data_IF_821876160924
#
_entry.id   IF_821876160924
#
_cell.length_a   1.000
_cell.length_b   1.000
_cell.length_c   1.000
_cell.angle_alpha   90.00
_cell.angle_beta   90.00
_cell.angle_gamma   90.00
#
_symmetry.space_group_name_H-M   'P 1'
#
loop_
_entity.id
_entity.type
_entity.pdbx_description
1 polymer ?
#
# COMPACT_ATOMS: atom_id res chain seq x y z
N UNK A 1 33.16 -40.10 73.49
CA UNK A 1 33.43 -40.20 72.23
C UNK A 1 31.94 -40.25 71.11
N UNK A 2 31.51 -39.21 71.05
CA UNK A 2 30.32 -38.74 70.12
C UNK A 2 30.68 -39.20 68.42
N UNK A 3 29.71 -39.69 67.81
CA UNK A 3 29.73 -40.08 66.38
C UNK A 3 28.24 -39.53 66.11
N UNK A 4 28.03 -38.55 65.42
CA UNK A 4 27.05 -37.88 64.55
C UNK A 4 26.86 -38.35 63.44
N UNK A 5 25.04 -38.44 63.11
CA UNK A 5 24.67 -39.28 61.88
C UNK A 5 24.85 -37.87 61.31
N UNK A 6 24.78 -38.44 59.44
CA UNK A 6 24.32 -37.58 58.51
C UNK A 6 23.80 -36.58 58.15
N UNK A 7 24.12 -35.52 57.60
CA UNK A 7 23.10 -34.82 56.99
C UNK A 7 22.30 -34.70 55.49
N UNK A 8 21.07 -34.44 55.65
CA UNK A 8 20.22 -34.99 54.24
C UNK A 8 20.26 -34.03 53.35
N UNK A 9 20.73 -34.55 52.21
CA UNK A 9 20.85 -33.87 50.53
C UNK A 9 19.33 -33.52 50.20
N UNK A 10 18.46 -33.05 50.31
CA UNK A 10 17.16 -33.00 49.88
C UNK A 10 17.29 -31.11 49.03
N UNK A 11 17.11 -30.83 47.77
CA UNK A 11 16.42 -29.57 47.15
C UNK A 11 17.66 -29.50 45.60
N UNK A 12 18.09 -30.04 44.54
CA UNK A 12 18.20 -30.10 43.37
C UNK A 12 16.91 -30.03 42.39
N UNK A 13 15.96 -31.64 42.82
CA UNK A 13 14.82 -31.63 41.48
C UNK A 13 14.21 -30.23 41.59
N UNK A 14 13.42 -30.16 42.65
CA UNK A 14 12.41 -29.06 42.88
C UNK A 14 12.75 -27.64 42.48
N UNK A 15 13.82 -27.30 42.17
CA UNK A 15 14.72 -26.28 41.28
C UNK A 15 14.60 -25.93 40.47
N UNK A 16 15.01 -27.02 39.58
CA UNK A 16 15.08 -27.14 38.20
C UNK A 16 13.37 -27.38 37.74
N UNK A 17 12.53 -28.09 38.35
CA UNK A 17 11.26 -27.65 37.80
C UNK A 17 10.36 -26.78 38.25
N UNK A 18 11.23 -25.90 38.73
CA UNK A 18 10.14 -24.51 39.09
C UNK A 18 10.83 -23.47 37.81
N UNK A 19 12.16 -23.21 37.58
CA UNK A 19 12.85 -23.09 36.68
C UNK A 19 11.86 -23.09 35.17
N UNK A 20 12.08 -24.42 34.57
CA UNK A 20 11.21 -25.47 33.20
C UNK A 20 9.74 -24.88 33.73
N UNK A 21 8.98 -24.64 34.71
CA UNK A 21 7.72 -23.77 34.66
C UNK A 21 7.90 -22.80 34.48
N UNK A 22 8.53 -21.87 34.86
CA UNK A 22 8.22 -20.39 34.88
C UNK A 22 8.76 -20.24 33.36
N UNK A 23 9.37 -20.67 32.50
CA UNK A 23 10.50 -20.82 31.19
C UNK A 23 8.86 -20.84 30.42
N UNK A 24 8.29 -22.20 30.74
CA UNK A 24 7.29 -22.53 29.95
C UNK A 24 5.77 -21.61 30.04
N UNK A 25 5.70 -21.02 31.31
CA UNK A 25 4.81 -20.06 31.76
C UNK A 25 5.24 -18.90 30.37
N UNK A 26 6.48 -18.31 30.65
CA UNK A 26 6.99 -17.39 29.56
C UNK A 26 6.32 -17.33 28.49
N UNK A 27 7.06 -18.88 28.12
CA UNK A 27 6.66 -18.56 26.66
C UNK A 27 5.16 -18.85 26.15
N UNK A 28 3.98 -19.25 27.27
CA UNK A 28 2.81 -19.25 26.85
C UNK A 28 2.50 -17.88 26.64
N UNK A 29 2.67 -16.56 27.79
CA UNK A 29 2.42 -15.44 28.40
C UNK A 29 2.89 -14.67 26.29
N UNK A 30 4.28 -15.02 26.15
CA UNK A 30 4.67 -14.42 24.71
C UNK A 30 3.81 -14.97 23.49
N UNK A 31 3.27 -16.45 23.84
CA UNK A 31 2.91 -17.29 22.88
C UNK A 31 1.10 -15.97 22.87
N UNK A 32 0.81 -16.06 23.35
CA UNK A 32 -0.70 -15.34 23.63
C UNK A 32 -0.47 -13.86 23.14
N UNK A 33 0.56 -13.07 23.97
CA UNK A 33 0.67 -11.76 23.67
C UNK A 33 1.23 -11.46 21.87
N UNK A 34 1.32 -12.81 21.07
CA UNK A 34 1.44 -12.66 20.46
C UNK A 34 0.38 -12.80 19.19
N UNK A 35 -0.60 -13.94 19.50
CA UNK A 35 -1.63 -14.14 18.72
C UNK A 35 -2.66 -13.21 19.23
N UNK A 36 -3.08 -12.32 20.03
CA UNK A 36 -3.92 -11.37 20.57
C UNK A 36 -3.32 -9.98 19.60
N UNK A 37 -2.23 -9.98 19.31
CA UNK A 37 -1.46 -8.78 18.27
C UNK A 37 -1.53 -9.14 16.81
N UNK A 38 -1.47 -10.82 16.65
CA UNK A 38 -2.09 -11.22 15.16
C UNK A 38 -3.50 -11.23 15.16
N UNK A 39 -4.45 -11.57 15.84
CA UNK A 39 -5.49 -11.57 15.42
C UNK A 39 -6.24 -9.99 15.57
N UNK A 40 -5.39 -8.52 16.53
CA UNK A 40 -5.63 -7.19 16.17
C UNK A 40 -5.00 -7.08 14.93
N UNK A 41 -3.86 -7.38 14.18
CA UNK A 41 -3.47 -7.30 12.73
C UNK A 41 -4.19 -7.35 11.95
N UNK A 42 -4.94 -8.85 12.31
CA UNK A 42 -6.39 -9.43 11.09
C UNK A 42 -7.46 -8.57 11.25
N UNK A 43 -7.50 -7.80 12.29
CA UNK A 43 -8.96 -6.90 11.96
C UNK A 43 -8.58 -6.05 11.62
N UNK A 44 -7.68 -5.33 11.92
CA UNK A 44 -6.82 -4.21 10.79
C UNK A 44 -6.76 -4.65 9.64
N UNK A 45 -6.31 -5.86 9.10
CA UNK A 45 -6.42 -5.74 7.98
C UNK A 45 -7.11 -6.28 6.92
N UNK A 46 -8.37 -6.91 7.34
CA UNK A 46 -9.67 -6.99 6.59
C UNK A 46 -9.90 -5.95 6.22
N UNK A 47 -10.04 -4.93 6.78
CA UNK A 47 -10.50 -3.11 6.17
C UNK A 47 -9.57 -3.29 5.15
N UNK A 48 -9.64 -4.11 3.49
CA UNK A 48 -8.74 -4.06 2.57
C UNK A 48 -9.21 -1.77 2.45
N UNK A 49 -7.75 -1.61 2.17
CA UNK A 49 -7.64 -0.56 2.15
C UNK A 49 -7.85 0.07 0.41
N UNK A 50 -9.26 1.09 -0.36
CA UNK A 50 -9.65 0.73 -1.08
C UNK A 50 -8.66 1.26 -2.49
N UNK A 51 -8.35 0.63 -3.26
CA UNK A 51 -7.04 1.47 -4.31
C UNK A 51 -7.60 2.25 -4.99
N UNK A 52 -7.57 3.40 -4.48
CA UNK A 52 -7.82 4.39 -4.61
C UNK A 52 -6.82 6.06 -4.70
N UNK A 53 -6.91 6.75 -5.50
CA UNK A 53 -6.71 8.12 -6.36
C UNK A 53 -6.83 9.03 -6.21
N UNK A 54 -6.62 10.47 -6.11
CA UNK A 54 -7.35 11.58 -6.52
C UNK A 54 -6.19 12.31 -7.57
N UNK A 55 -6.57 12.92 -8.63
CA UNK A 55 -6.08 13.86 -9.93
C UNK A 55 -6.77 14.97 -9.17
N UNK A 56 -6.03 15.96 -10.17
CA UNK A 56 -6.56 17.58 -9.58
C UNK A 56 -6.00 18.12 -10.75
N UNK A 57 -6.84 19.17 -11.24
CA UNK A 57 -6.22 19.91 -12.85
C UNK A 57 -6.53 21.20 -12.79
N UNK A 58 -6.46 22.60 -13.23
CA UNK A 58 -6.77 23.44 -13.60
C UNK A 58 -6.28 23.40 -14.76
N UNK A 59 -7.01 23.49 -15.66
CA UNK A 59 -6.77 24.06 -17.29
C UNK A 59 -6.61 25.27 -16.84
N UNK A 60 -5.75 26.00 -18.15
CA UNK A 60 -5.25 27.48 -18.35
C UNK A 60 -6.41 27.83 -19.49
N UNK A 61 -5.95 29.02 -19.51
CA UNK A 61 -6.61 29.38 -20.89
C UNK A 61 -7.41 28.60 -21.96
N UNK A 62 -8.67 28.10 -21.29
CA UNK A 62 -9.72 27.61 -21.16
C UNK A 62 -11.01 28.10 -22.47
N UNK A 63 -11.08 30.10 -22.32
CA UNK A 63 -11.43 30.46 -23.35
C UNK A 63 -11.24 30.25 -24.54
N UNK A 64 -9.75 30.26 -25.03
CA UNK A 64 -9.39 30.01 -26.34
C UNK A 64 -9.09 28.76 -26.69
N UNK A 65 -9.70 27.30 -26.15
CA UNK A 65 -9.20 26.22 -26.44
C UNK A 65 -10.56 26.21 -28.18
N UNK A 66 -9.52 25.19 -28.94
CA UNK A 66 -9.82 24.95 -30.24
C UNK A 66 -11.09 23.72 -30.02
N UNK A 67 -11.88 23.89 -30.98
CA UNK A 67 -12.97 22.73 -31.58
C UNK A 67 -11.83 21.53 -31.63
N UNK A 68 -12.40 19.99 -30.94
CA UNK A 68 -12.08 18.57 -31.16
C UNK A 68 -10.55 18.55 -30.86
N UNK A 69 -9.66 20.01 -30.35
CA UNK A 69 -8.58 19.88 -29.67
C UNK A 69 -8.55 19.17 -28.21
N UNK A 70 -7.42 17.70 -28.28
CA UNK A 70 -7.35 17.96 -26.47
C UNK A 70 -6.05 18.45 -25.99
N UNK A 71 -6.53 19.07 -24.97
CA UNK A 71 -5.51 19.66 -23.76
C UNK A 71 -5.02 18.84 -22.76
N UNK A 72 -4.16 18.54 -22.29
CA UNK A 72 -3.71 17.26 -21.66
C UNK A 72 -3.22 18.40 -20.66
N UNK A 73 -3.63 17.91 -19.28
CA UNK A 73 -2.96 17.85 -17.46
C UNK A 73 -1.82 16.73 -17.88
N UNK A 74 -0.72 17.08 -16.52
CA UNK A 74 0.17 16.84 -16.35
C UNK A 74 -0.08 14.90 -16.06
N UNK A 75 0.81 13.86 -16.18
CA UNK A 75 0.94 12.90 -16.53
C UNK A 75 0.90 12.48 -15.10
N UNK A 76 0.18 11.20 -14.08
CA UNK A 76 0.32 10.78 -12.93
C UNK A 76 0.27 9.09 -12.67
N UNK A 77 1.29 8.66 -12.30
CA UNK A 77 1.48 7.22 -12.03
C UNK A 77 0.76 6.78 -11.21
N UNK A 78 -0.34 5.92 -11.05
CA UNK A 78 -0.96 5.51 -10.09
C UNK A 78 -1.19 3.92 -10.28
N UNK A 79 -0.97 2.95 -9.33
CA UNK A 79 -0.57 1.34 -9.51
C UNK A 79 0.01 1.05 -10.67
N UNK A 80 1.50 1.75 -10.48
CA UNK A 80 1.68 0.80 -12.12
C UNK A 80 1.55 1.69 -13.13
N UNK A 81 0.25 2.64 -13.26
CA UNK A 81 0.11 2.77 -15.00
C UNK A 81 -0.17 4.42 -14.77
N UNK A 82 0.45 4.65 -15.81
CA UNK A 82 0.12 5.82 -16.33
C UNK A 82 -0.99 6.76 -16.60
N UNK A 83 -1.77 7.49 -16.13
CA UNK A 83 -3.12 7.74 -16.50
C UNK A 83 -2.64 9.84 -16.87
N UNK A 84 -3.51 10.37 -17.67
CA UNK A 84 -3.71 11.71 -18.30
C UNK A 84 -5.53 12.38 -17.61
N UNK A 85 -5.55 13.26 -17.47
CA UNK A 85 -6.54 14.12 -17.55
C UNK A 85 -6.24 14.90 -19.11
N UNK A 86 -7.67 15.00 -19.83
CA UNK A 86 -7.74 15.69 -20.69
C UNK A 86 -8.92 16.59 -20.73
N UNK A 87 -9.28 17.93 -21.55
CA UNK A 87 -10.27 18.08 -21.91
C UNK A 87 -10.39 18.72 -23.57
N UNK A 88 -11.75 17.93 -23.85
CA UNK A 88 -11.91 18.63 -25.50
C UNK A 88 -12.81 18.84 -25.67
N UNK A 89 -13.39 20.51 -26.21
CA UNK A 89 -14.36 20.74 -26.73
C UNK A 89 -14.97 20.28 -27.70
N UNK A 90 -16.56 20.27 -28.30
CA UNK A 90 -16.82 20.32 -29.51
C UNK A 90 -18.01 21.01 -29.35
N UNK A 91 -18.74 21.14 -30.52
CA UNK A 91 -19.95 22.51 -30.55
C UNK A 91 -20.71 22.20 -29.44
N UNK A 92 -21.16 21.56 -28.94
CA UNK A 92 -21.63 21.36 -27.93
C UNK A 92 -21.53 21.05 -26.51
N UNK A 93 -20.66 20.53 -26.24
CA UNK A 93 -19.80 20.53 -24.99
C UNK A 93 -18.35 20.48 -24.80
N UNK A 94 -18.34 20.75 -23.23
CA UNK A 94 -16.94 20.85 -22.95
C UNK A 94 -16.72 18.95 -21.86
N UNK A 95 -16.03 18.63 -22.88
CA UNK A 95 -16.15 16.83 -22.12
C UNK A 95 -14.67 16.65 -21.44
N UNK A 96 -14.50 16.33 -20.20
CA UNK A 96 -13.28 15.82 -19.42
C UNK A 96 -13.18 14.35 -19.54
N UNK A 97 -11.90 13.88 -20.12
CA UNK A 97 -11.49 12.47 -20.05
C UNK A 97 -10.98 12.16 -18.97
N UNK A 98 -10.38 10.75 -18.98
CA UNK A 98 -9.42 10.26 -18.37
C UNK A 98 -8.87 9.39 -19.41
N UNK A 99 -7.80 9.25 -19.09
CA UNK A 99 -6.92 8.24 -20.59
C UNK A 99 -5.90 7.47 -19.59
N UNK A 100 -5.81 6.13 -19.91
CA UNK A 100 -4.95 5.44 -19.49
C UNK A 100 -3.59 5.05 -20.58
N UNK A 101 -2.58 5.40 -20.26
CA UNK A 101 -1.34 5.54 -21.07
C UNK A 101 -0.48 3.99 -21.25
N UNK A 102 -0.93 3.07 -20.20
CA UNK A 102 -0.34 1.30 -20.35
C UNK A 102 -0.96 1.57 -21.64
N UNK A 103 0.43 1.11 -22.34
CA UNK A 103 0.71 0.20 -23.86
C UNK A 103 -0.23 -0.44 -24.27
N UNK A 104 -0.63 -1.00 -25.74
CA UNK A 104 -1.44 -1.85 -26.34
C UNK A 104 -0.64 -3.40 -26.47
N UNK A 105 0.64 -3.11 -25.98
CA UNK A 105 0.96 -4.75 -26.02
C UNK A 105 0.24 -5.80 -26.57
N UNK A 106 1.02 -6.85 -26.36
CA UNK A 106 0.19 -7.96 -26.84
C UNK A 106 -0.42 -8.58 -26.22
N UNK A 107 -0.21 -8.39 -24.57
CA UNK A 107 -0.92 -9.25 -23.37
C UNK A 107 -2.10 -8.85 -23.09
N UNK A 108 -3.31 -9.26 -23.12
CA UNK A 108 -4.80 -8.34 -22.66
C UNK A 108 -3.92 -8.09 -21.15
N UNK A 109 -5.14 -6.98 -21.08
CA UNK A 109 -4.79 -6.26 -19.51
C UNK A 109 -6.20 -5.68 -19.88
N UNK A 110 -6.65 -5.37 -18.31
CA UNK A 110 -7.76 -5.00 -17.55
C UNK A 110 -7.89 -4.09 -16.77
N UNK A 111 -8.23 -2.66 -16.71
CA UNK A 111 -8.59 -1.70 -15.19
C UNK A 111 -10.21 -1.96 -15.53
N UNK A 112 -10.74 -2.22 -14.15
CA UNK A 112 -12.14 -2.09 -13.80
C UNK A 112 -12.51 -0.72 -12.70
N UNK A 113 -12.70 0.34 -12.72
CA UNK A 113 -12.99 1.22 -12.06
C UNK A 113 -14.08 1.98 -11.95
N UNK A 114 -14.41 2.59 -10.75
CA UNK A 114 -15.40 3.79 -10.23
C UNK A 114 -14.91 5.16 -10.75
N UNK A 115 -15.35 6.23 -10.96
CA UNK A 115 -14.57 8.02 -11.03
C UNK A 115 -15.88 8.48 -10.20
N UNK A 116 -15.54 9.38 -9.41
CA UNK A 116 -16.51 10.06 -8.28
C UNK A 116 -15.87 11.43 -8.77
N UNK A 117 -16.33 12.36 -10.07
CA UNK A 117 -15.46 13.64 -10.96
C UNK A 117 -16.38 14.80 -9.63
N UNK A 118 -15.84 16.04 -9.93
CA UNK A 118 -16.23 17.04 -9.66
C UNK A 118 -15.47 18.14 -10.42
N UNK A 119 -16.26 19.29 -11.07
CA UNK A 119 -16.12 20.65 -11.55
C UNK A 119 -16.85 21.33 -11.10
N UNK A 120 -15.46 22.49 -10.72
CA UNK A 120 -15.90 23.62 -10.12
C UNK A 120 -16.63 24.90 -10.87
N UNK A 121 -17.55 25.44 -9.84
CA UNK A 121 -18.27 26.43 -10.46
C UNK A 121 -17.91 27.49 -9.60
N UNK A 122 -17.82 29.04 -10.88
CA UNK A 122 -18.10 30.49 -10.50
C UNK A 122 -19.03 30.63 -8.81
N UNK A 123 -19.61 30.02 -8.63
CA UNK A 123 -20.50 29.94 -6.92
C UNK A 123 -19.80 28.98 -5.83
N UNK A 124 -18.44 28.58 -5.95
CA UNK A 124 -17.72 27.62 -5.24
C UNK A 124 -18.65 26.25 -5.30
N UNK A 125 -20.06 25.94 -5.86
CA UNK A 125 -20.22 24.50 -5.60
C UNK A 125 -19.76 23.72 -6.94
N UNK A 126 -19.59 22.17 -6.83
CA UNK A 126 -19.39 21.19 -7.59
C UNK A 126 -20.31 20.88 -8.10
N UNK A 127 -20.29 20.70 -9.44
CA UNK A 127 -20.73 19.70 -10.42
C UNK A 127 -20.27 18.16 -10.43
N UNK A 128 -20.85 17.31 -9.47
CA UNK A 128 -20.35 15.97 -9.20
C UNK A 128 -21.05 14.75 -10.36
N UNK A 129 -20.15 13.85 -10.35
CA UNK A 129 -20.78 12.93 -11.82
C UNK A 129 -20.35 11.75 -10.41
N UNK A 130 -20.99 10.70 -11.07
CA UNK A 130 -19.95 9.19 -10.59
C UNK A 130 -20.55 8.31 -11.96
N UNK A 131 -19.42 7.12 -11.94
CA UNK A 131 -19.45 6.49 -13.61
C UNK A 131 -18.74 4.88 -13.20
N UNK A 132 -19.17 3.91 -13.36
CA UNK A 132 -17.78 2.98 -13.28
C UNK A 132 -17.41 3.02 -14.83
N UNK A 133 -16.34 2.47 -15.51
CA UNK A 133 -15.57 2.30 -16.54
C UNK A 133 -14.76 0.64 -16.61
N UNK A 134 -14.38 0.36 -17.75
CA UNK A 134 -13.34 -0.81 -17.90
C UNK A 134 -12.68 0.13 -18.93
N UNK A 135 -11.14 0.12 -18.47
CA UNK A 135 -10.24 0.21 -19.62
C UNK A 135 -9.63 -1.16 -19.75
N UNK A 136 -8.82 -1.36 -21.28
CA UNK A 136 -8.26 -1.96 -22.08
C UNK A 136 -7.29 -2.13 -23.21
N UNK A 137 -6.85 -2.78 -24.03
CA UNK A 137 -6.33 -2.89 -24.87
C UNK A 137 -6.80 -1.76 -25.82
N UNK A 138 -7.76 -1.94 -26.55
CA UNK A 138 -8.25 -1.76 -26.95
C UNK A 138 -9.45 0.13 -26.94
N UNK A 139 -9.92 -0.12 -25.29
CA UNK A 139 -10.60 1.19 -24.70
C UNK A 139 -9.50 1.78 -23.46
N UNK A 140 -9.27 2.78 -24.11
CA UNK A 140 -7.91 2.91 -22.80
C UNK A 140 -8.75 4.83 -22.52
N UNK A 141 -9.81 5.52 -23.26
CA UNK A 141 -9.76 6.90 -22.93
C UNK A 141 -11.68 6.87 -22.89
N UNK A 142 -11.99 7.79 -21.66
CA UNK A 142 -13.67 8.21 -21.79
C UNK A 142 -13.42 9.26 -20.88
N UNK A 143 -15.15 10.34 -21.30
CA UNK A 143 -15.13 11.31 -20.99
C UNK A 143 -15.91 10.70 -19.06
N UNK A 144 -15.39 11.54 -18.29
CA UNK A 144 -16.06 11.27 -17.10
C UNK A 144 -17.13 12.17 -16.70
N UNK A 145 -16.88 13.99 -17.11
CA UNK A 145 -17.73 14.79 -16.91
C UNK A 145 -17.89 15.65 -17.98
N UNK A 146 -18.70 16.38 -18.10
CA UNK A 146 -19.18 17.55 -19.26
C UNK A 146 -20.04 18.34 -19.06
N UNK A 147 -20.15 19.59 -19.39
CA UNK A 147 -21.26 20.59 -19.41
C UNK A 147 -21.05 21.07 -20.64
N UNK A 148 -22.54 21.51 -21.30
CA UNK A 148 -22.98 22.32 -22.26
C UNK A 148 -22.52 24.09 -22.66
N UNK A 149 -21.84 23.77 -23.67
CA UNK A 149 -21.22 25.30 -23.67
C UNK A 149 -21.86 26.68 -23.30
N UNK A 150 -23.48 26.80 -23.60
CA UNK A 150 -24.27 27.24 -23.37
C UNK A 150 -23.77 27.68 -21.71
N UNK A 151 -23.64 26.94 -21.12
CA UNK A 151 -23.46 27.09 -19.57
C UNK A 151 -22.08 27.05 -18.89
N UNK A 152 -21.36 27.30 -20.45
CA UNK A 152 -19.41 27.62 -19.81
C UNK A 152 -19.31 28.88 -18.79
N UNK A 153 -20.27 29.88 -18.97
CA UNK A 153 -19.98 31.40 -17.62
C UNK A 153 -19.97 30.62 -16.31
N UNK A 154 -20.76 29.72 -16.39
CA UNK A 154 -21.03 28.93 -14.36
C UNK A 154 -19.69 28.06 -14.51
N UNK A 155 -19.01 27.82 -15.15
CA UNK A 155 -17.67 27.05 -14.68
C UNK A 155 -16.83 27.99 -15.01
N UNK A 156 -16.26 28.54 -15.99
CA UNK A 156 -15.36 29.48 -16.31
C UNK A 156 -14.57 30.28 -15.33
N UNK A 157 -13.89 30.26 -14.65
CA UNK A 157 -13.42 31.32 -13.32
C UNK A 157 -12.06 32.04 -13.68
N UNK A 158 -11.92 33.18 -14.36
CA UNK A 158 -10.43 33.75 -14.96
C UNK A 158 -9.92 33.49 -16.06
N UNK A 159 -11.28 32.87 -16.96
CA UNK A 159 -10.35 31.94 -17.87
C UNK A 159 -9.92 30.60 -17.53
N UNK A 160 -10.17 29.58 -16.48
CA UNK A 160 -9.83 28.93 -16.16
C UNK A 160 -11.19 27.64 -15.73
N UNK A 161 -10.91 26.11 -15.70
CA UNK A 161 -11.44 25.13 -15.85
C UNK A 161 -11.00 24.39 -14.05
N UNK A 162 -11.37 24.49 -13.14
CA UNK A 162 -10.85 23.10 -12.45
C UNK A 162 -11.65 21.94 -12.11
N UNK A 163 -11.23 20.92 -12.31
CA UNK A 163 -11.43 19.27 -12.06
C UNK A 163 -10.78 18.57 -11.00
N UNK A 164 -11.52 17.70 -10.14
CA UNK A 164 -10.98 16.86 -9.02
C UNK A 164 -11.74 15.34 -9.67
N UNK A 165 -11.03 14.38 -9.49
CA UNK A 165 -11.39 13.42 -9.79
C UNK A 165 -10.80 12.47 -8.84
N UNK A 166 -11.88 11.23 -8.08
CA UNK A 166 -11.53 10.57 -7.29
C UNK A 166 -11.87 9.18 -8.08
N UNK A 167 -10.43 8.38 -8.03
CA UNK A 167 -10.51 6.58 -9.31
C UNK A 167 -10.75 6.05 -7.93
N UNK A 168 -11.49 4.73 -8.05
CA UNK A 168 -11.71 3.83 -7.24
C UNK A 168 -10.99 2.53 -8.15
N UNK A 169 -10.37 1.76 -8.10
CA UNK A 169 -9.93 0.83 -8.70
C UNK A 169 -10.35 -0.51 -7.97
N UNK A 170 -11.73 -0.98 -8.93
CA UNK A 170 -12.10 -2.49 -8.56
C UNK A 170 -11.44 -3.82 -9.21
N UNK A 171 -10.84 -3.83 -10.15
CA UNK A 171 -9.71 -4.83 -10.31
C UNK A 171 -8.88 -4.30 -11.04
N UNK A 172 -7.87 -4.89 -11.29
CA UNK A 172 -6.54 -4.58 -12.50
C UNK A 172 -6.35 -6.34 -12.87
N UNK A 173 -5.88 -6.67 -14.15
CA UNK A 173 -5.70 -7.70 -14.67
C UNK A 173 -4.70 -7.70 -15.79
N UNK A 174 -3.83 -8.65 -15.73
CA UNK A 174 -2.94 -8.49 -17.20
C UNK A 174 -2.09 -7.50 -17.10
N UNK A 175 -2.05 -6.39 -16.19
CA UNK A 175 -0.73 -5.43 -16.18
C UNK A 175 -0.11 -6.21 -15.09
N UNK A 176 1.46 -6.06 -15.64
CA UNK A 176 2.58 -6.34 -14.97
C UNK A 176 2.71 -4.63 -14.12
N UNK A 177 2.79 -4.58 -12.95
CA UNK A 177 3.75 -3.88 -12.01
C UNK A 177 5.15 -4.47 -12.59
N UNK A 178 6.15 -3.78 -13.08
CA UNK A 178 7.57 -4.23 -13.14
C UNK A 178 7.84 -4.62 -11.56
N UNK A 179 8.38 -5.67 -11.36
CA UNK A 179 9.00 -6.41 -10.47
C UNK A 179 10.46 -6.32 -10.22
N UNK A 180 10.78 -5.16 -9.54
CA UNK A 180 12.30 -5.23 -9.34
C UNK A 180 12.94 -6.26 -8.97
N UNK A 181 12.60 -7.15 -8.00
CA UNK A 181 13.03 -8.49 -7.55
C UNK A 181 12.20 -9.97 -7.68
N UNK A 182 12.71 -10.90 -8.60
CA UNK A 182 11.79 -12.11 -8.63
C UNK A 182 12.17 -13.01 -7.15
N UNK A 183 11.32 -13.55 -6.49
CA UNK A 183 11.33 -14.41 -5.48
C UNK A 183 10.99 -16.18 -5.59
N UNK A 184 11.10 -16.00 -7.36
CA UNK A 184 10.88 -17.59 -8.01
C UNK A 184 11.31 -17.65 -8.93
N UNK A 185 12.44 -17.17 -9.18
CA UNK A 185 13.35 -18.10 -10.45
C UNK A 185 14.04 -19.05 -9.92
N UNK A 186 14.83 -19.47 -10.98
CA UNK A 186 15.59 -20.82 -10.17
C UNK A 186 16.64 -20.82 -9.50
N UNK A 187 17.30 -19.39 -8.73
CA UNK A 187 18.13 -18.99 -8.01
C UNK A 187 17.48 -18.92 -6.91
N UNK A 188 16.55 -18.24 -7.07
CA UNK A 188 15.84 -18.36 -5.32
C UNK A 188 14.92 -19.45 -4.94
N UNK A 189 14.67 -20.28 -6.16
CA UNK A 189 14.44 -21.45 -5.51
C UNK A 189 15.23 -22.49 -4.82
N UNK A 190 16.24 -22.54 -5.65
CA UNK A 190 18.02 -23.09 -5.31
C UNK A 190 17.82 -22.88 -3.98
N UNK A 191 18.39 -21.57 -3.78
CA UNK A 191 19.03 -21.07 -1.97
C UNK A 191 17.92 -20.92 -0.95
N UNK A 192 16.58 -20.25 -1.14
CA UNK A 192 15.73 -19.94 -0.44
C UNK A 192 16.00 -21.33 0.51
N UNK A 193 15.28 -20.93 1.96
CA UNK A 193 15.64 -22.02 3.25
C UNK A 193 13.76 -21.76 3.56
N UNK A 194 12.93 -21.12 3.09
CA UNK A 194 11.72 -21.19 3.02
C UNK A 194 10.96 -20.75 2.59
N UNK A 195 9.65 -20.69 1.96
CA UNK A 195 8.60 -20.59 1.05
C UNK A 195 7.09 -20.10 1.86
N UNK A 196 6.84 -18.85 1.05
CA UNK A 196 6.15 -18.27 1.69
C UNK A 196 5.06 -17.80 0.69
N UNK A 197 3.48 -18.31 0.89
CA UNK A 197 2.94 -18.55 0.07
C UNK A 197 2.12 -17.39 0.68
N UNK A 198 1.45 -16.65 -0.13
CA UNK A 198 0.74 -15.68 -0.48
C UNK A 198 -0.24 -15.29 -1.32
N UNK A 199 -1.28 -15.90 -1.50
CA UNK A 199 -2.56 -15.81 -2.38
C UNK A 199 -2.21 -16.94 -3.01
N UNK A 200 -2.27 -16.79 -4.44
CA UNK A 200 -2.03 -17.54 -5.56
C UNK A 200 -0.14 -17.49 -5.46
N UNK A 201 0.54 -16.81 -5.02
CA UNK A 201 2.01 -16.59 -5.62
C UNK A 201 2.86 -17.32 -4.43
N UNK A 202 3.93 -17.85 -5.13
CA UNK A 202 4.98 -18.17 -4.19
C UNK A 202 6.07 -17.25 -4.20
N UNK A 203 7.17 -17.24 -2.68
CA UNK A 203 8.15 -16.20 -2.73
C UNK A 203 8.92 -17.05 -1.97
N UNK A 204 9.93 -17.40 -2.60
CA UNK A 204 11.09 -18.37 -2.07
C UNK A 204 12.32 -16.97 -1.41
N UNK A 205 12.26 -17.39 -0.09
CA UNK A 205 12.97 -15.91 0.51
C UNK A 205 13.99 -16.52 1.94
N UNK A 206 14.39 -15.97 2.29
CA UNK A 206 14.96 -16.59 3.30
C UNK A 206 14.71 -16.33 5.12
N UNK A 207 15.00 -17.19 5.81
CA UNK A 207 14.56 -16.69 7.49
C UNK A 207 15.34 -15.43 8.12
N UNK A 208 16.47 -15.38 7.74
CA UNK A 208 17.69 -15.16 8.38
C UNK A 208 16.92 -13.44 8.28
N UNK A 209 17.24 -13.38 6.89
CA UNK A 209 17.08 -12.04 6.24
C UNK A 209 15.76 -11.36 6.77
N UNK A 210 14.53 -12.09 6.20
CA UNK A 210 13.21 -11.78 7.15
C UNK A 210 13.19 -11.34 8.04
N UNK A 211 14.23 -12.33 9.41
CA UNK A 211 14.16 -12.01 10.73
C UNK A 211 15.11 -10.84 10.44
N UNK A 212 15.89 -10.38 10.47
CA UNK A 212 16.68 -9.29 10.62
C UNK A 212 16.07 -8.09 10.36
N UNK A 213 14.95 -8.11 9.41
CA UNK A 213 13.97 -7.04 9.32
C UNK A 213 13.05 -6.71 9.77
N UNK A 214 12.06 -7.98 10.18
CA UNK A 214 11.12 -8.26 11.21
C UNK A 214 10.97 -8.75 12.26
N UNK A 215 10.76 -8.24 13.37
CA UNK A 215 10.62 -8.93 14.76
C UNK A 215 9.21 -9.79 14.36
N UNK A 216 8.44 -10.19 14.10
CA UNK A 216 7.28 -11.01 13.46
C UNK A 216 7.76 -12.22 12.81
N UNK A 217 8.71 -11.50 11.49
CA UNK A 217 8.98 -12.71 11.23
C UNK A 217 10.49 -13.75 12.19
N UNK A 218 10.84 -12.76 12.66
CA UNK A 218 11.71 -13.79 13.49
C UNK A 218 10.90 -14.81 14.26
N UNK A 219 9.75 -14.04 15.10
CA UNK A 219 9.42 -14.70 15.81
C UNK A 219 8.46 -16.15 15.14
N UNK A 220 8.45 -16.07 14.03
CA UNK A 220 7.66 -16.98 13.34
C UNK A 220 8.68 -17.99 13.21
N UNK A 221 9.76 -17.76 13.09
CA UNK A 221 10.79 -18.88 12.44
C UNK A 221 11.90 -19.10 13.51
N UNK A 222 11.78 -18.83 14.35
CA UNK A 222 12.58 -19.00 15.91
C UNK A 222 11.77 -19.59 16.84
N UNK A 223 10.42 -19.13 16.55
CA UNK A 223 9.25 -19.40 17.97
C UNK A 223 9.34 -21.25 17.96
N UNK A 224 8.76 -21.51 18.62
CA UNK A 224 7.98 -23.28 19.06
C UNK A 224 6.72 -23.51 18.67
N UNK A 225 5.95 -22.87 17.12
CA UNK A 225 5.33 -22.72 16.12
C UNK A 225 5.27 -23.83 15.86
N UNK A 226 3.73 -24.70 15.55
CA UNK A 226 3.80 -26.27 14.78
C UNK A 226 4.75 -25.52 13.35
N UNK A 227 4.06 -23.77 12.54
CA UNK A 227 4.69 -23.06 11.41
C UNK A 227 6.55 -23.17 11.13
N UNK A 228 7.39 -23.13 12.67
CA UNK A 228 8.80 -23.16 12.54
C UNK A 228 9.41 -23.86 11.61
N UNK A 229 8.87 -25.30 11.94
CA UNK A 229 9.52 -26.27 11.00
C UNK A 229 8.90 -26.55 9.65
N UNK A 230 8.26 -26.05 9.21
CA UNK A 230 7.31 -25.93 7.61
C UNK A 230 8.53 -25.50 6.65
N UNK A 231 8.16 -25.97 5.73
CA UNK A 231 9.22 -25.39 5.02
C UNK A 231 8.32 -24.47 3.84
N UNK A 232 6.97 -24.90 4.01
CA UNK A 232 6.07 -23.89 3.05
C UNK A 232 4.90 -23.20 4.21
N UNK A 233 5.19 -21.80 4.26
CA UNK A 233 4.36 -21.32 5.08
C UNK A 233 3.46 -20.51 4.82
N UNK A 234 1.98 -20.28 4.90
CA UNK A 234 0.74 -19.71 3.89
C UNK A 234 0.59 -18.15 4.95
N UNK A 235 0.80 -17.35 4.29
CA UNK A 235 0.12 -15.90 4.74
C UNK A 235 -1.12 -15.21 4.29
N UNK A 236 -2.17 -15.39 5.28
CA UNK A 236 -3.54 -14.74 5.02
C UNK A 236 -3.76 -13.56 4.64
N UNK A 237 -5.28 -13.27 3.63
CA UNK A 237 -5.31 -11.61 3.89
C UNK A 237 -4.49 -10.52 3.41
N UNK A 238 -3.44 -11.20 2.73
CA UNK A 238 -2.57 -10.36 2.18
C UNK A 238 -2.58 -10.30 1.05
N UNK A 239 -2.64 -9.19 -0.17
CA UNK A 239 -2.32 -8.94 -1.46
C UNK A 239 -1.20 -9.39 -1.75
N UNK A 240 -0.84 -10.35 -2.91
CA UNK A 240 0.51 -10.13 -3.29
C UNK A 240 1.11 -9.22 -3.84
N UNK A 241 0.66 -8.55 -4.25
CA UNK A 241 1.51 -7.16 -5.14
C UNK A 241 2.33 -6.23 -3.89
N UNK A 242 1.43 -6.46 -2.73
CA UNK A 242 1.76 -5.37 -1.34
C UNK A 242 2.67 -6.15 -0.65
N UNK A 243 2.63 -7.41 -0.64
CA UNK A 243 3.48 -8.47 -0.06
C UNK A 243 4.97 -8.32 -1.10
N UNK A 244 5.03 -8.23 -2.89
CA UNK A 244 6.04 -8.16 -3.03
C UNK A 244 6.67 -6.83 -3.09
N UNK A 245 5.84 -5.48 -3.28
CA UNK A 245 6.17 -4.00 -2.78
C UNK A 245 7.06 -4.39 -1.75
N UNK A 246 6.59 -4.76 -0.62
CA UNK A 246 7.46 -4.89 0.75
C UNK A 246 8.56 -5.74 1.07
N UNK A 247 8.74 -6.96 0.02
CA UNK A 247 10.00 -7.81 -0.39
C UNK A 247 11.58 -6.50 -0.62
N UNK A 248 10.61 -6.36 -2.01
CA UNK A 248 11.74 -5.06 -2.26
C UNK A 248 11.83 -4.07 -1.88
N UNK A 249 11.17 -3.11 -1.12
CA UNK A 249 11.44 -2.52 0.00
C UNK A 249 12.44 -2.90 0.83
N UNK A 250 11.96 -4.00 1.82
CA UNK A 250 13.20 -4.53 2.29
C UNK A 250 14.47 -4.81 1.78
N UNK A 251 14.76 -4.99 0.77
CA UNK A 251 15.88 -5.50 0.10
C UNK A 251 16.66 -4.27 -0.81
N UNK A 252 15.91 -3.48 -0.49
CA UNK A 252 16.77 -1.94 -0.67
C UNK A 252 16.20 -1.22 -2.22
N UNK A 253 15.35 -1.41 -3.00
CA UNK A 253 14.60 -1.25 -4.26
C UNK A 253 13.65 -0.13 -4.28
N UNK A 254 13.47 1.01 -5.12
CA UNK A 254 12.62 1.92 -5.14
C UNK A 254 11.35 1.87 -5.69
N UNK A 255 10.77 1.51 -4.39
CA UNK A 255 8.81 0.94 -4.82
C UNK A 255 8.06 2.00 -4.14
N UNK A 256 8.65 2.68 -3.43
CA UNK A 256 7.82 4.10 -2.68
C UNK A 256 7.04 4.80 -3.76
N UNK A 257 5.58 4.77 -3.94
CA UNK A 257 4.98 6.05 -4.52
C UNK A 257 3.44 6.13 -4.06
N UNK A 258 3.33 7.56 -4.08
CA UNK A 258 1.79 7.88 -3.26
C UNK A 258 0.69 6.63 -3.39
N UNK A 259 0.27 6.24 -4.40
CA UNK A 259 -0.64 4.93 -4.33
C UNK A 259 0.19 4.38 -3.80
N UNK A 260 1.48 3.60 -3.41
CA UNK A 260 1.59 2.02 -2.63
C UNK A 260 2.14 2.68 -1.28
N UNK A 261 2.62 3.82 -0.79
CA UNK A 261 3.25 4.07 0.24
C UNK A 261 2.52 3.79 1.67
N UNK A 262 0.61 3.62 1.25
CA UNK A 262 -0.22 3.48 2.41
C UNK A 262 0.07 2.17 2.85
N UNK A 263 0.12 0.93 1.97
CA UNK A 263 -0.32 -0.47 1.90
C UNK A 263 1.24 -1.02 1.99
N UNK A 264 2.09 -0.41 2.14
CA UNK A 264 3.63 -0.69 2.43
C UNK A 264 3.28 -0.64 3.70
N UNK A 265 3.20 0.79 4.10
CA UNK A 265 3.49 0.65 5.27
C UNK A 265 2.47 0.29 6.18
N UNK A 266 1.20 -0.42 5.67
CA UNK A 266 0.57 -1.05 6.50
C UNK A 266 1.02 -2.49 6.91
N UNK A 267 1.59 -2.86 5.88
CA UNK A 267 2.43 -4.01 5.90
C UNK A 267 3.73 -4.13 6.66
N UNK A 268 4.36 -3.40 6.82
CA UNK A 268 5.35 -3.05 7.49
C UNK A 268 5.18 -2.84 9.05
N UNK A 269 3.77 -2.01 9.45
CA UNK A 269 3.37 -1.87 10.70
C UNK A 269 3.05 -3.55 11.70
N UNK A 270 2.16 -4.65 10.18
CA UNK A 270 1.76 -5.68 10.88
C UNK A 270 3.16 -6.40 11.05
N UNK A 271 4.08 -6.43 10.11
CA UNK A 271 5.52 -7.32 10.33
C UNK A 271 6.62 -6.71 11.20
N UNK A 272 5.57 -5.36 11.92
CA UNK A 272 6.79 -4.76 12.71
C UNK A 272 8.08 -4.62 12.01
N UNK A 273 8.03 -4.42 11.01
CA UNK A 273 9.18 -3.96 10.26
C UNK A 273 9.84 -2.51 10.57
N UNK A 274 10.74 -2.15 11.66
CA UNK A 274 10.95 -0.98 11.48
C UNK A 274 11.53 -0.23 10.70
N UNK A 275 12.84 -0.77 10.04
CA UNK A 275 13.38 -0.30 9.05
C UNK A 275 12.30 0.35 7.47
N UNK A 276 11.87 -0.62 7.25
CA UNK A 276 10.38 -0.80 5.83
C UNK A 276 9.51 0.70 6.63
N UNK A 277 9.20 0.94 7.97
CA UNK A 277 8.44 1.85 8.36
C UNK A 277 9.58 3.44 8.32
N UNK A 278 10.65 3.28 8.53
CA UNK A 278 11.76 4.49 8.50
C UNK A 278 11.40 4.91 7.01
N UNK A 279 11.39 3.91 6.03
CA UNK A 279 11.42 4.47 4.82
C UNK A 279 10.49 4.81 3.54
N UNK A 280 9.20 4.75 4.12
CA UNK A 280 7.78 4.66 4.26
C UNK A 280 7.70 6.11 4.21
N UNK A 281 8.34 6.50 5.79
CA UNK A 281 8.75 7.44 6.76
C UNK A 281 9.07 8.62 5.74
N UNK A 282 10.49 8.41 5.34
CA UNK A 282 11.00 9.46 4.87
C UNK A 282 10.65 9.99 3.03
N UNK A 283 10.24 8.85 2.61
CA UNK A 283 9.10 9.34 1.78
C UNK A 283 7.85 10.02 1.98
N UNK A 284 7.20 9.71 2.64
CA UNK A 284 5.69 10.89 3.16
C UNK A 284 6.77 12.31 3.89
N UNK A 285 7.85 12.12 3.90
CA UNK A 285 8.26 14.00 4.29
C UNK A 285 8.98 14.37 2.69
N UNK A 286 10.07 13.17 2.17
CA UNK A 286 10.94 13.95 1.33
C UNK A 286 9.71 14.31 -0.22
N UNK A 287 9.31 13.08 -0.53
CA UNK A 287 8.93 13.16 -2.17
C UNK A 287 7.36 13.03 -2.70
N UNK A 288 5.97 12.60 -1.14
CA UNK A 288 5.37 12.45 -1.42
C UNK A 288 4.49 13.93 -1.46
N UNK A 289 3.27 13.71 -2.59
CA UNK A 289 2.67 14.78 -2.92
C UNK A 289 1.27 14.70 -1.62
N UNK A 290 1.26 13.55 -1.30
CA UNK A 290 -0.12 14.05 -0.24
C UNK A 290 -0.08 15.56 0.70
N UNK A 291 -1.22 15.72 0.65
CA UNK A 291 -1.68 16.46 1.86
C UNK A 291 -1.11 16.38 3.23
N UNK A 292 -0.95 17.75 3.94
CA UNK A 292 -0.66 17.80 5.20
C UNK A 292 -1.50 17.35 6.25
N UNK A 293 -2.79 16.96 5.79
CA UNK A 293 -3.56 16.11 6.67
C UNK A 293 -3.58 14.70 6.34
N UNK A 294 -3.33 14.39 5.32
CA UNK A 294 -3.07 12.76 5.01
C UNK A 294 -1.71 12.51 5.63
N UNK A 295 -0.42 12.74 5.67
CA UNK A 295 0.25 12.63 6.30
C UNK A 295 0.37 12.82 7.48
N UNK A 296 -0.49 14.01 8.47
CA UNK A 296 -0.71 13.89 9.63
C UNK A 296 -1.35 12.87 10.01
N UNK A 297 -2.09 12.29 9.38
CA UNK A 297 -3.15 11.08 9.87
C UNK A 297 -2.41 9.80 10.04
N UNK A 298 -1.86 9.84 9.06
CA UNK A 298 -0.87 8.58 8.65
C UNK A 298 0.62 8.41 9.93
N UNK A 299 0.58 10.05 10.27
CA UNK A 299 1.78 10.06 11.18
C UNK A 299 1.31 9.39 12.70
N UNK A 300 -0.03 9.56 12.85
CA UNK A 300 -0.56 9.23 13.89
C UNK A 300 -1.38 7.96 13.90
N UNK A 301 -1.22 7.17 13.21
CA UNK A 301 -1.66 5.90 12.83
C UNK A 301 -0.60 4.78 12.72
N UNK A 302 0.14 5.04 12.63
CA UNK A 302 1.23 4.61 12.51
C UNK A 302 2.47 4.99 13.38
N UNK A 303 2.22 6.03 14.04
CA UNK A 303 3.16 6.47 14.94
C UNK A 303 4.34 6.31 14.22
N UNK A 304 4.51 7.23 13.44
CA UNK A 304 5.67 8.24 12.43
C UNK A 304 6.32 9.46 13.41
N UNK A 305 7.24 9.16 13.91
CA UNK A 305 8.16 10.12 14.24
C UNK A 305 8.59 11.48 14.11
N UNK A 306 9.16 11.08 13.42
CA UNK A 306 10.12 11.94 12.19
C UNK A 306 9.16 12.83 11.60
N UNK A 307 7.84 12.27 10.99
CA UNK A 307 6.56 13.00 10.79
C UNK A 307 5.77 13.77 11.88
N UNK A 308 5.85 13.56 12.80
CA UNK A 308 5.43 14.54 13.79
C UNK A 308 6.15 15.05 14.59
N UNK A 309 7.73 15.00 14.45
CA UNK A 309 8.59 16.08 14.62
C UNK A 309 8.75 17.70 13.82
N UNK A 310 8.10 17.17 12.17
CA UNK A 310 7.88 18.51 11.65
C UNK A 310 7.21 19.18 11.58
N UNK A 311 6.19 18.78 12.37
CA UNK A 311 4.73 19.56 12.76
C UNK A 311 4.87 20.34 13.76
N UNK A 312 5.79 20.13 14.72
CA UNK A 312 6.34 21.19 15.75
C UNK A 312 6.96 22.23 15.23
N UNK A 313 7.94 22.16 14.22
CA UNK A 313 8.55 23.26 13.51
C UNK A 313 8.30 23.99 12.86
N UNK A 314 6.85 23.92 12.49
CA UNK A 314 6.05 25.00 11.19
C UNK A 314 4.44 25.71 12.07
N UNK A 315 4.65 25.34 13.45
CA UNK A 315 3.98 25.74 14.09
C UNK A 315 4.55 27.19 14.91
#
# INVERSE_FOLDING_TARGET
MLLFPPTMCKNSATVVGLKEYAQKTIVEVFARAFEVRVTNYRSKMSVSEEKKFVMKHVFENAESMELDKKYYGPEEKHFGVPWKIYIMKDERYHCFYLECLKSKGTTPWKIAFEVNSKILKKNSQWLKHSLTREYSRTFRSDHFNYFNNRARKKYMIDGKLAVELEVKIKEISGIEIPKTRKFDDDVAKKFSDVVLMVGDQQFHVFKMYLSMHSTYFESLFSGNFAESEKSIIELKDIDPRDFQNFLELIHGDLVLEDSTVVRILKLADYFDAKSAIGRCERFLLENSNKSTNEKSNLAIQYKLENLMVEKVLKC
#
